data_IF_204823513677
#
_entry.id   IF_204823513677
#
_cell.length_a   1.000
_cell.length_b   1.000
_cell.length_c   1.000
_cell.angle_alpha   90.00
_cell.angle_beta   90.00
_cell.angle_gamma   90.00
#
_symmetry.space_group_name_H-M   'P 1'
#
loop_
_entity.id
_entity.type
_entity.pdbx_description
1 polymer ?
#
# COMPACT_ATOMS: atom_id res chain seq x y z
N UNK A 1 -11.82 13.28 -13.72
CA UNK A 1 -11.35 13.36 -12.25
C UNK A 1 -13.24 13.78 -12.36
N UNK A 2 -14.31 13.89 -13.08
CA UNK A 2 -15.81 14.32 -12.95
C UNK A 2 -16.13 13.08 -12.39
N UNK A 3 -16.28 12.18 -13.39
CA UNK A 3 -16.21 10.83 -12.84
C UNK A 3 -16.12 10.60 -11.38
N UNK A 4 -15.11 10.19 -10.67
CA UNK A 4 -15.09 10.50 -9.58
C UNK A 4 -15.51 11.59 -8.75
N UNK A 5 -15.92 12.92 -8.95
CA UNK A 5 -16.96 13.53 -8.22
C UNK A 5 -18.25 12.97 -8.43
N UNK A 6 -18.32 12.51 -9.74
CA UNK A 6 -19.73 12.07 -9.46
C UNK A 6 -20.10 10.49 -8.82
N UNK A 7 -19.48 10.27 -8.80
CA UNK A 7 -19.63 8.93 -8.68
C UNK A 7 -19.66 9.17 -6.71
N UNK A 8 -18.30 9.96 -6.36
CA UNK A 8 -18.94 9.87 -4.64
C UNK A 8 -19.66 10.90 -4.19
N UNK A 9 -20.62 11.36 -5.21
CA UNK A 9 -21.50 12.48 -5.18
C UNK A 9 -22.64 11.64 -4.61
N UNK A 10 -23.00 10.56 -5.59
CA UNK A 10 -23.83 9.60 -5.65
C UNK A 10 -24.06 8.78 -5.00
N UNK A 11 -22.54 8.19 -4.54
CA UNK A 11 -22.43 7.52 -3.23
C UNK A 11 -23.10 8.00 -1.75
N UNK A 12 -22.79 9.19 -1.60
CA UNK A 12 -23.54 10.12 -0.87
C UNK A 12 -24.61 10.34 -0.62
N UNK A 13 -25.11 10.47 -1.20
CA UNK A 13 -26.68 10.72 -1.68
C UNK A 13 -27.83 9.83 -1.65
N UNK A 14 -26.96 8.29 -2.21
CA UNK A 14 -27.51 6.93 -1.74
C UNK A 14 -27.59 6.71 -0.59
N UNK A 15 -26.99 6.72 0.39
CA UNK A 15 -26.42 6.44 1.82
C UNK A 15 -27.35 7.33 3.23
N UNK A 16 -27.55 8.24 2.50
CA UNK A 16 -28.61 9.20 3.03
C UNK A 16 -29.87 8.70 3.59
N UNK A 17 -30.02 8.51 4.62
CA UNK A 17 -31.06 7.69 5.07
C UNK A 17 -32.46 8.99 5.49
N UNK A 18 -32.29 10.64 5.52
CA UNK A 18 -33.36 11.26 5.69
C UNK A 18 -33.14 12.61 4.14
N UNK A 19 -34.11 11.91 3.46
CA UNK A 19 -33.97 12.87 2.20
C UNK A 19 -34.70 13.98 2.32
N UNK A 20 -35.29 14.10 3.85
CA UNK A 20 -36.38 15.52 3.58
C UNK A 20 -35.04 16.03 4.22
N UNK A 21 -34.15 16.14 4.85
CA UNK A 21 -33.09 17.11 5.18
C UNK A 21 -31.47 16.76 5.21
N UNK A 22 -31.56 16.75 4.06
CA UNK A 22 -29.79 16.48 3.33
C UNK A 22 -29.23 17.58 4.29
N UNK A 23 -27.92 17.37 4.22
CA UNK A 23 -27.21 18.15 5.10
C UNK A 23 -26.37 18.85 3.74
N UNK A 24 -26.08 20.04 3.91
CA UNK A 24 -25.35 20.04 2.84
C UNK A 24 -23.63 20.01 2.59
N UNK A 25 -23.65 19.29 1.70
CA UNK A 25 -21.98 18.84 1.33
C UNK A 25 -21.11 19.63 2.15
N UNK A 26 -20.11 19.30 2.59
CA UNK A 26 -18.80 20.75 2.22
C UNK A 26 -18.28 20.89 0.74
N UNK A 27 -17.55 21.58 0.90
CA UNK A 27 -17.11 22.49 0.01
C UNK A 27 -15.77 21.30 -0.76
N UNK A 28 -16.55 20.59 -1.67
CA UNK A 28 -15.54 19.77 -2.28
C UNK A 28 -14.23 20.20 -3.45
N UNK A 29 -14.61 21.53 -3.89
CA UNK A 29 -13.97 21.91 -4.62
C UNK A 29 -12.30 21.85 -4.07
N UNK A 30 -11.05 21.35 -4.46
CA UNK A 30 -9.60 21.57 -4.22
C UNK A 30 -9.79 19.89 -2.57
N UNK A 31 -10.91 19.47 -2.37
CA UNK A 31 -10.46 17.82 -1.85
C UNK A 31 -10.57 16.93 -2.94
N UNK A 32 -10.56 16.81 -3.81
CA UNK A 32 -10.54 15.98 -4.82
C UNK A 32 -9.54 16.17 -5.90
N UNK A 33 -8.01 15.41 -5.81
CA UNK A 33 -7.41 16.00 -6.94
C UNK A 33 -6.71 14.88 -7.12
N UNK A 34 -6.41 14.84 -8.39
CA UNK A 34 -5.27 13.31 -9.48
C UNK A 34 -4.27 14.02 -9.61
N UNK A 35 -3.30 12.76 -9.23
CA UNK A 35 -1.63 12.96 -9.28
C UNK A 35 -1.32 11.85 -8.78
N UNK A 36 0.54 12.02 -8.90
CA UNK A 36 0.97 10.54 -8.55
C UNK A 36 1.27 11.23 -6.66
N UNK A 37 0.75 10.21 -6.13
CA UNK A 37 0.66 10.26 -4.51
C UNK A 37 2.10 9.54 -3.96
N UNK A 38 2.98 9.21 -4.73
CA UNK A 38 4.31 8.70 -3.91
C UNK A 38 5.24 9.41 -4.47
N UNK A 39 4.87 10.65 -5.02
CA UNK A 39 5.93 11.94 -5.29
C UNK A 39 5.63 12.75 -5.03
N UNK A 40 6.54 13.95 -4.64
CA UNK A 40 6.32 15.31 -3.92
C UNK A 40 7.47 16.53 -4.34
N UNK A 41 7.42 17.28 -4.36
CA UNK A 41 8.37 18.47 -4.85
C UNK A 41 9.43 18.54 -4.21
N UNK A 42 10.13 18.66 -4.47
CA UNK A 42 11.28 19.31 -3.65
C UNK A 42 11.73 20.54 -2.77
N UNK A 43 11.71 20.29 -1.99
CA UNK A 43 11.90 22.08 -0.92
C UNK A 43 12.61 22.59 -0.96
N UNK A 44 13.52 23.22 -1.86
CA UNK A 44 14.92 23.83 -1.44
C UNK A 44 14.74 26.02 -1.36
N UNK A 45 16.15 26.39 -1.20
CA UNK A 45 16.04 27.50 -1.15
C UNK A 45 15.65 28.32 -2.02
N UNK A 46 15.18 27.96 -3.22
CA UNK A 46 14.69 28.60 -4.45
C UNK A 46 13.36 29.08 -4.65
N UNK A 47 12.53 28.10 -3.49
CA UNK A 47 11.03 27.72 -4.35
C UNK A 47 10.82 28.03 -2.80
N UNK A 48 11.33 27.99 -1.08
CA UNK A 48 11.18 28.55 0.01
C UNK A 48 9.60 29.67 -0.41
N UNK A 49 10.63 30.64 -0.71
CA UNK A 49 9.62 31.65 -0.68
C UNK A 49 7.84 31.34 -1.26
N UNK A 50 7.90 31.04 -2.14
CA UNK A 50 6.55 30.64 -2.98
C UNK A 50 5.92 29.54 -2.44
N UNK A 51 6.56 28.67 -1.74
CA UNK A 51 5.56 27.92 -0.68
C UNK A 51 5.18 29.04 0.46
N UNK A 52 6.12 29.74 1.23
CA UNK A 52 5.67 30.78 2.08
C UNK A 52 4.34 31.62 1.70
N UNK A 53 4.15 32.10 0.20
CA UNK A 53 3.39 32.79 -0.21
C UNK A 53 2.08 31.96 -0.35
N UNK A 54 2.29 30.85 -0.80
CA UNK A 54 1.36 29.87 -0.92
C UNK A 54 0.46 29.80 0.47
N UNK A 55 1.33 29.62 1.51
CA UNK A 55 0.28 29.18 2.83
C UNK A 55 -0.16 30.61 3.43
N UNK A 56 0.48 31.76 3.36
CA UNK A 56 -0.41 32.93 3.60
C UNK A 56 -1.56 33.00 2.90
N UNK A 57 -1.43 33.04 1.56
CA UNK A 57 -2.73 33.42 0.98
C UNK A 57 -4.17 32.65 0.79
N UNK A 58 -3.27 31.02 1.36
CA UNK A 58 -4.68 30.00 1.96
C UNK A 58 -5.25 30.49 3.27
N UNK A 59 -4.53 30.62 4.11
CA UNK A 59 -4.53 31.18 4.97
C UNK A 59 -5.70 32.13 5.21
N UNK A 60 -5.45 33.35 4.71
CA UNK A 60 -6.09 35.03 4.19
C UNK A 60 -7.49 33.93 3.18
N UNK A 61 -7.50 33.20 2.44
CA UNK A 61 -8.45 32.37 2.07
C UNK A 61 -9.71 31.70 2.84
N UNK A 62 -9.65 31.27 4.13
CA UNK A 62 -10.14 30.37 4.42
C UNK A 62 -10.78 31.20 5.63
N UNK A 63 -10.33 32.55 6.02
CA UNK A 63 -10.96 33.31 7.28
C UNK A 63 -11.54 34.64 5.89
N UNK A 64 -11.64 34.81 5.00
CA UNK A 64 -12.28 35.71 3.84
C UNK A 64 -14.01 35.38 3.98
N UNK A 65 -14.08 36.10 3.68
CA UNK A 65 -15.84 36.24 4.03
C UNK A 65 -16.84 36.85 2.82
N UNK A 66 -16.12 38.01 2.25
CA UNK A 66 -16.13 38.27 0.90
C UNK A 66 -16.34 38.15 -0.54
N UNK A 67 -17.44 37.84 -1.60
CA UNK A 67 -16.94 36.72 -2.39
C UNK A 67 -15.78 37.16 -3.43
N UNK A 68 -15.82 38.27 -3.85
CA UNK A 68 -15.14 38.79 -4.89
C UNK A 68 -13.50 38.55 -4.31
N UNK A 69 -13.15 38.89 -3.20
CA UNK A 69 -11.42 39.21 -2.31
C UNK A 69 -11.66 37.12 -2.75
N UNK A 70 -12.24 36.63 -1.99
CA UNK A 70 -12.30 34.97 -1.73
C UNK A 70 -11.88 34.54 -3.63
N UNK A 71 -12.88 34.96 -4.77
CA UNK A 71 -12.38 34.46 -5.81
C UNK A 71 -10.76 35.25 -5.98
N UNK A 72 -10.43 35.75 -6.02
CA UNK A 72 -9.52 36.82 -6.48
C UNK A 72 -7.80 35.91 -5.39
N UNK A 73 -8.34 35.66 -4.07
CA UNK A 73 -7.43 34.60 -3.26
C UNK A 73 -7.26 33.47 -4.04
N UNK A 74 -8.38 32.73 -4.45
CA UNK A 74 -8.98 31.52 -5.56
C UNK A 74 -7.56 31.25 -6.42
N UNK A 75 -8.10 32.75 -7.13
CA UNK A 75 -6.87 32.74 -8.65
C UNK A 75 -5.68 32.82 -8.31
N UNK A 76 -4.85 33.71 -6.80
CA UNK A 76 -3.54 33.59 -6.77
C UNK A 76 -3.05 32.40 -6.16
N UNK A 77 -3.90 31.65 -5.29
CA UNK A 77 -3.80 30.09 -4.88
C UNK A 77 -3.62 29.56 -6.03
N UNK A 78 -4.08 29.23 -6.62
CA UNK A 78 -4.07 28.60 -7.84
C UNK A 78 -2.87 28.70 -9.14
N UNK A 79 -2.68 29.56 -9.27
CA UNK A 79 -1.01 30.04 -9.35
C UNK A 79 0.08 29.66 -9.03
N UNK A 80 0.21 29.80 -7.55
CA UNK A 80 1.14 29.58 -6.89
C UNK A 80 1.39 28.06 -6.89
N UNK A 81 0.32 27.08 -6.76
CA UNK A 81 0.16 25.98 -6.84
C UNK A 81 1.10 25.55 -8.06
N UNK A 82 0.22 26.16 -9.59
CA UNK A 82 0.85 25.77 -10.49
C UNK A 82 2.30 25.86 -10.57
N UNK A 83 2.70 27.04 -10.37
CA UNK A 83 4.16 26.99 -10.21
C UNK A 83 4.80 25.92 -9.52
N UNK A 84 4.60 25.84 -8.12
CA UNK A 84 5.09 24.90 -7.20
C UNK A 84 4.64 23.95 -8.20
N UNK A 85 4.20 23.26 -8.71
CA UNK A 85 3.76 21.63 -9.15
C UNK A 85 4.70 21.55 -10.75
N UNK A 86 5.36 22.72 -10.68
CA UNK A 86 5.74 22.74 -12.31
C UNK A 86 4.42 22.16 -13.49
N UNK A 87 3.41 23.22 -13.30
CA UNK A 87 2.34 23.21 -14.13
C UNK A 87 1.68 22.25 -14.08
N UNK A 88 1.19 21.46 -12.54
CA UNK A 88 0.67 20.46 -12.51
C UNK A 88 1.12 19.38 -12.74
N UNK A 89 2.00 19.57 -13.05
CA UNK A 89 3.04 17.93 -13.41
C UNK A 89 3.30 17.34 -12.10
N UNK A 90 3.37 18.07 -11.24
CA UNK A 90 4.13 16.94 -9.98
C UNK A 90 2.38 17.10 -9.51
N UNK A 91 2.74 16.42 -7.86
CA UNK A 91 1.65 16.63 -6.93
C UNK A 91 1.79 16.51 -5.17
N UNK A 92 1.80 16.95 -4.77
CA UNK A 92 2.31 16.89 -3.20
C UNK A 92 1.27 17.75 -2.00
N UNK A 93 0.97 16.40 -1.46
CA UNK A 93 0.04 16.94 -0.46
C UNK A 93 -0.03 18.12 0.49
N UNK A 94 1.03 18.50 0.94
CA UNK A 94 1.55 19.67 1.65
C UNK A 94 1.21 20.75 0.68
N UNK A 95 1.33 20.66 -0.51
CA UNK A 95 0.54 21.53 -1.25
C UNK A 95 -0.78 22.07 -2.18
N UNK A 96 -1.27 20.69 -1.15
CA UNK A 96 -2.71 20.51 -1.58
C UNK A 96 -3.83 20.33 -0.73
N UNK A 97 -3.23 19.84 0.61
CA UNK A 97 -3.67 20.09 1.84
C UNK A 97 -2.75 20.27 2.82
N UNK A 98 -2.35 22.07 2.59
CA UNK A 98 -1.75 22.27 3.59
C UNK A 98 -1.94 22.60 5.19
N UNK A 99 -3.56 22.95 5.06
CA UNK A 99 -4.38 22.60 6.57
C UNK A 99 -4.32 21.63 7.37
N UNK A 100 -4.24 20.19 6.26
CA UNK A 100 -4.05 19.17 7.14
C UNK A 100 -2.81 19.08 7.99
N UNK A 101 -1.80 19.30 7.66
CA UNK A 101 -0.48 19.32 8.31
C UNK A 101 -0.24 20.32 9.39
N UNK A 102 -0.39 21.56 8.79
CA UNK A 102 -0.33 22.54 10.22
C UNK A 102 -1.08 22.78 11.21
N UNK A 103 -2.51 22.53 10.70
CA UNK A 103 -3.40 22.78 12.15
C UNK A 103 -3.55 21.11 12.80
N UNK A 104 -3.36 20.27 12.12
CA UNK A 104 -4.00 18.71 12.49
C UNK A 104 -2.43 17.52 12.75
N UNK A 105 -1.30 18.57 12.24
CA UNK A 105 0.02 17.41 12.49
C UNK A 105 -0.44 15.95 10.91
N UNK A 106 -1.41 16.11 9.94
CA UNK A 106 -1.31 15.10 9.41
C UNK A 106 -3.07 14.54 9.21
N UNK A 107 -3.67 13.69 8.53
CA UNK A 107 -4.76 13.02 8.43
C UNK A 107 -4.93 12.28 9.09
N UNK A 108 -6.17 12.20 9.54
CA UNK A 108 -7.02 11.34 11.13
C UNK A 108 -7.13 9.90 10.59
N UNK A 109 -6.68 9.89 9.29
CA UNK A 109 -7.35 8.40 8.40
C UNK A 109 -7.08 8.52 7.27
N UNK A 110 -6.39 7.50 6.59
CA UNK A 110 -5.51 7.10 5.50
C UNK A 110 -6.15 6.17 4.98
N UNK A 111 -7.40 5.71 4.05
CA UNK A 111 -7.72 4.47 3.44
C UNK A 111 -7.58 4.46 2.21
N UNK A 112 -6.93 3.40 1.44
CA UNK A 112 -6.54 2.93 0.22
C UNK A 112 -6.19 1.89 -0.13
N UNK A 113 -6.87 1.29 -1.79
CA UNK A 113 -6.39 0.03 -2.29
C UNK A 113 -5.39 0.73 -2.82
N UNK A 114 -4.19 0.75 -2.62
CA UNK A 114 -2.65 0.89 -3.76
C UNK A 114 -2.44 0.12 -5.11
N UNK A 115 -1.94 0.43 -5.84
CA UNK A 115 -2.27 0.01 -7.27
C UNK A 115 -0.71 -1.63 -6.84
N UNK A 116 -1.49 -2.14 -7.86
CA UNK A 116 -0.53 -3.70 -8.17
C UNK A 116 0.33 -3.42 -9.55
N UNK A 117 1.11 -2.49 -9.05
CA UNK A 117 2.22 -2.44 -10.34
C UNK A 117 3.11 -3.61 -10.05
N UNK A 118 4.12 -4.08 -10.56
CA UNK A 118 5.18 -4.88 -10.40
C UNK A 118 6.34 -4.25 -10.80
N UNK A 119 7.58 -4.51 -9.77
CA UNK A 119 8.80 -3.75 -10.29
C UNK A 119 9.31 -3.39 -11.27
N UNK A 120 8.80 -4.24 -11.97
CA UNK A 120 9.36 -3.82 -13.97
C UNK A 120 8.56 -3.04 -14.53
N UNK A 121 7.77 -2.83 -14.25
CA UNK A 121 6.78 -1.54 -14.72
C UNK A 121 7.11 -0.41 -14.10
N UNK A 122 7.79 -0.21 -12.61
CA UNK A 122 8.17 0.98 -12.37
C UNK A 122 8.96 1.57 -12.56
N UNK A 123 9.95 1.23 -13.69
CA UNK A 123 11.99 1.43 -13.27
C UNK A 123 11.61 2.74 -13.71
N UNK A 124 10.99 3.45 -14.11
CA UNK A 124 11.52 4.70 -14.33
C UNK A 124 11.06 5.94 -12.99
N UNK A 125 10.05 5.28 -12.18
CA UNK A 125 10.10 5.81 -10.49
C UNK A 125 11.21 5.54 -9.78
N UNK A 126 12.26 4.58 -10.08
CA UNK A 126 13.05 3.79 -9.18
C UNK A 126 14.40 4.76 -8.39
N UNK A 127 14.72 5.68 -9.43
CA UNK A 127 15.55 6.56 -8.72
C UNK A 127 15.15 7.95 -7.58
N UNK A 128 13.89 8.07 -8.03
CA UNK A 128 12.76 9.14 -6.91
C UNK A 128 12.38 8.28 -6.20
N UNK A 129 12.18 7.08 -5.94
CA UNK A 129 11.80 6.10 -4.84
C UNK A 129 12.62 5.78 -3.92
N UNK A 130 14.16 5.69 -4.46
CA UNK A 130 15.10 5.05 -3.69
C UNK A 130 15.50 6.55 -2.64
N UNK A 131 15.16 7.69 -3.19
CA UNK A 131 15.45 9.02 -2.34
C UNK A 131 14.85 9.37 -1.27
N UNK A 132 13.14 8.89 -1.70
CA UNK A 132 12.22 9.49 -0.62
C UNK A 132 11.63 8.50 0.18
N UNK A 133 12.03 6.83 0.18
CA UNK A 133 11.39 5.69 1.02
C UNK A 133 12.73 5.25 1.47
N UNK A 134 12.36 5.23 3.14
CA UNK A 134 13.66 3.91 3.75
C UNK A 134 13.12 2.64 3.70
N UNK A 135 12.20 2.06 3.20
CA UNK A 135 11.47 1.05 2.78
C UNK A 135 11.99 0.64 1.62
N UNK A 136 12.83 1.14 0.69
CA UNK A 136 13.07 1.03 -0.68
C UNK A 136 13.60 -0.37 -1.25
N UNK A 137 13.15 -1.10 -1.82
CA UNK A 137 13.73 -2.00 -2.28
C UNK A 137 14.25 -2.32 -3.89
N UNK A 138 15.05 -2.63 -4.14
CA UNK A 138 14.71 -2.40 -6.55
C UNK A 138 14.02 -3.64 -6.44
N UNK A 139 13.76 -4.75 -6.17
CA UNK A 139 12.43 -5.67 -6.46
C UNK A 139 11.29 -5.52 -6.01
N UNK A 140 10.57 -4.66 -5.09
CA UNK A 140 9.64 -4.36 -4.60
C UNK A 140 8.59 -3.69 -5.38
N UNK A 141 7.27 -4.26 -5.21
CA UNK A 141 6.23 -3.94 -5.91
C UNK A 141 5.73 -2.22 -5.49
N UNK A 142 5.20 -1.85 -6.27
CA UNK A 142 4.43 -0.39 -6.35
C UNK A 142 3.82 0.34 -4.78
N UNK A 143 2.40 -1.16 -4.47
CA UNK A 143 2.14 -0.65 -2.96
C UNK A 143 2.88 -0.76 -2.00
N UNK A 144 4.37 -1.59 -2.06
CA UNK A 144 4.91 -1.20 -0.81
C UNK A 144 5.43 0.29 -0.70
N UNK A 145 5.67 1.24 -1.45
CA UNK A 145 5.67 2.70 -1.23
C UNK A 145 4.67 3.08 -0.54
N UNK A 146 3.26 2.72 -1.24
CA UNK A 146 2.51 3.60 0.05
C UNK A 146 2.10 3.23 1.19
N UNK A 147 2.83 2.31 1.64
CA UNK A 147 2.38 1.98 2.88
C UNK A 147 3.23 2.99 3.87
N UNK A 148 4.70 3.59 3.85
CA UNK A 148 5.77 4.34 4.14
C UNK A 148 4.71 5.89 3.96
N UNK A 149 4.57 5.95 2.64
CA UNK A 149 3.67 7.30 2.31
C UNK A 149 2.23 7.70 2.81
N UNK A 150 1.98 6.84 3.17
CA UNK A 150 0.53 6.87 3.99
C UNK A 150 1.02 7.02 5.18
N UNK A 151 1.61 6.30 6.45
CA UNK A 151 1.96 6.28 7.53
C UNK A 151 2.53 7.94 7.72
N UNK A 152 3.31 8.35 6.85
CA UNK A 152 3.87 10.01 6.90
C UNK A 152 2.72 10.85 6.54
N UNK A 153 1.89 10.38 6.10
CA UNK A 153 0.53 11.42 5.55
C UNK A 153 -0.05 11.68 7.02
N UNK A 154 -0.46 10.68 8.13
CA UNK A 154 -1.17 10.15 8.89
C UNK A 154 -0.19 11.63 10.42
N UNK A 155 -1.35 12.40 10.62
CA UNK A 155 -0.96 12.58 12.28
C UNK A 155 -0.65 11.19 13.57
N UNK A 156 -0.32 11.82 14.53
CA UNK A 156 0.11 10.91 16.12
C UNK A 156 -1.55 10.27 16.17
N UNK A 157 -1.26 8.85 16.18
CA UNK A 157 -3.09 7.99 16.85
C UNK A 157 -3.71 7.68 15.58
N UNK A 158 -3.32 8.51 14.32
CA UNK A 158 -3.99 8.33 12.67
C UNK A 158 -4.11 7.10 12.74
N UNK A 159 -5.17 6.51 11.59
CA UNK A 159 -5.26 5.11 11.34
C UNK A 159 -5.02 5.26 9.58
N UNK A 160 -4.12 4.12 9.54
CA UNK A 160 -3.75 3.60 7.87
C UNK A 160 -4.93 2.04 7.72
N UNK A 161 -5.44 2.37 6.89
CA UNK A 161 -6.21 1.11 5.99
C UNK A 161 -6.06 0.32 4.68
N UNK A 162 -5.60 -0.29 4.54
CA UNK A 162 -5.15 -0.47 2.77
C UNK A 162 -5.31 -1.76 2.71
N UNK A 163 -5.75 -1.93 1.71
CA UNK A 163 -6.23 -3.54 0.64
C UNK A 163 -4.94 -3.55 -0.34
N UNK A 164 -4.36 -4.75 -0.46
CA UNK A 164 -2.95 -4.59 -1.04
C UNK A 164 -2.65 -6.01 -0.79
N UNK A 165 -1.39 -6.73 -1.29
CA UNK A 165 -1.29 -8.08 -1.67
C UNK A 165 -0.67 -8.79 -0.32
N UNK A 166 -0.74 -9.49 0.02
CA UNK A 166 0.14 -10.32 1.26
C UNK A 166 1.63 -10.40 0.79
N UNK A 167 2.19 -10.40 -0.27
CA UNK A 167 3.58 -10.75 -0.53
C UNK A 167 4.43 -9.94 -0.03
N UNK A 168 4.59 -8.82 0.81
CA UNK A 168 5.23 -8.58 1.21
C UNK A 168 5.41 -8.82 2.76
N UNK A 169 4.54 -10.15 3.36
CA UNK A 169 4.34 -10.65 4.22
C UNK A 169 6.23 -11.41 4.39
N UNK A 170 6.31 -12.04 3.59
CA UNK A 170 7.34 -12.90 3.27
C UNK A 170 8.54 -12.77 2.20
N UNK A 171 8.12 -11.91 1.32
CA UNK A 171 9.23 -11.46 0.23
C UNK A 171 10.14 -10.65 0.96
N UNK A 172 11.11 -11.35 0.34
CA UNK A 172 13.09 -10.67 0.72
C UNK A 172 12.48 -8.73 0.54
N UNK A 173 11.80 -8.67 -0.64
CA UNK A 173 11.39 -7.06 -0.41
C UNK A 173 10.85 -6.43 0.43
N UNK A 174 9.99 -6.83 1.23
CA UNK A 174 9.19 -6.54 1.90
C UNK A 174 9.90 -6.32 3.38
N UNK A 175 11.29 -6.64 3.67
CA UNK A 175 11.93 -6.81 4.73
C UNK A 175 12.16 -5.59 5.18
N UNK A 176 12.39 -4.24 4.51
CA UNK A 176 12.58 -2.88 4.85
C UNK A 176 11.11 -2.27 5.27
N UNK A 177 10.30 -2.92 4.68
CA UNK A 177 8.70 -2.29 5.29
C UNK A 177 8.28 -2.77 6.38
N UNK A 178 8.83 -4.40 6.66
CA UNK A 178 8.34 -4.63 7.51
C UNK A 178 9.37 -4.16 8.80
N UNK A 179 10.05 -3.56 9.07
CA UNK A 179 10.94 -3.32 9.62
C UNK A 179 10.73 -1.56 10.33
N UNK A 180 9.88 -0.67 9.10
CA UNK A 180 9.76 0.37 8.83
C UNK A 180 8.36 0.17 9.66
N UNK A 181 7.20 -0.60 9.65
CA UNK A 181 5.73 -0.84 10.10
C UNK A 181 6.07 -1.44 11.58
N UNK A 182 7.18 -2.15 11.94
CA UNK A 182 6.85 -2.56 13.46
C UNK A 182 7.67 -1.23 13.96
N UNK A 183 8.15 -0.28 13.41
CA UNK A 183 8.89 0.77 14.52
C UNK A 183 8.12 1.98 14.32
N UNK A 184 7.36 2.47 13.38
CA UNK A 184 6.70 3.58 13.57
C UNK A 184 5.01 3.40 13.82
N UNK A 185 4.65 2.54 13.44
CA UNK A 185 3.00 1.39 13.96
C UNK A 185 2.69 0.73 15.20
N UNK A 186 1.49 1.22 15.58
CA UNK A 186 0.74 -0.36 15.76
C UNK A 186 -0.06 -1.51 14.97
N UNK A 187 -0.16 -2.37 14.76
CA UNK A 187 -0.89 -3.01 13.82
C UNK A 187 -2.40 -3.06 14.95
N UNK A 188 -3.87 -2.41 14.16
CA UNK A 188 -4.71 -3.20 14.68
C UNK A 188 -5.50 -4.54 14.43
N UNK A 189 -5.79 -4.44 12.90
CA UNK A 189 -5.93 -5.39 12.92
C UNK A 189 -5.64 -6.45 10.72
N UNK A 190 -4.98 -7.45 11.12
CA UNK A 190 -4.90 -7.98 9.69
C UNK A 190 -5.79 -8.93 9.48
N UNK A 191 -6.71 -8.71 7.91
CA UNK A 191 -7.21 -10.30 7.53
C UNK A 191 -6.74 -10.32 6.32
N UNK A 192 -6.13 -11.54 6.14
CA UNK A 192 -5.48 -12.25 4.93
C UNK A 192 -6.23 -13.09 4.05
N UNK A 193 -6.68 -12.62 2.91
CA UNK A 193 -7.14 -14.00 2.02
C UNK A 193 -7.24 -14.62 1.66
N UNK A 194 -5.59 -14.63 1.22
CA UNK A 194 -5.07 -16.42 0.83
C UNK A 194 -5.04 -15.91 -0.62
N UNK A 195 -6.08 -17.16 -1.26
CA UNK A 195 -6.40 -17.76 -2.40
C UNK A 195 -7.74 -17.51 -2.70
N UNK A 196 -8.52 -16.42 -1.86
CA UNK A 196 -10.03 -16.45 -2.08
C UNK A 196 -9.71 -15.09 -3.30
N UNK A 197 -10.92 -15.98 -4.30
CA UNK A 197 -11.09 -14.85 -5.45
C UNK A 197 -12.42 -13.57 -4.80
N UNK A 198 -11.22 -12.60 -4.48
CA UNK A 198 -11.60 -11.64 -3.85
C UNK A 198 -12.06 -10.63 -4.91
N UNK A 199 -10.62 -10.88 -6.13
CA UNK A 199 -10.99 -9.86 -7.15
C UNK A 199 -10.90 -11.16 -8.27
N UNK A 200 -11.17 -10.22 -9.72
CA UNK A 200 -11.10 -11.35 -10.82
C UNK A 200 -9.61 -11.86 -11.01
N UNK A 201 -8.72 -10.93 -10.29
CA UNK A 201 -7.48 -11.73 -10.77
C UNK A 201 -6.11 -11.79 -9.47
N UNK A 202 -5.82 -13.01 -9.24
CA UNK A 202 -5.11 -13.38 -8.45
C UNK A 202 -3.65 -12.26 -7.61
N UNK A 203 -4.77 -11.63 -6.68
CA UNK A 203 -3.78 -10.32 -6.04
C UNK A 203 -3.68 -10.75 -4.72
N UNK A 204 -3.65 -11.83 -4.10
CA UNK A 204 -3.44 -12.32 -2.70
C UNK A 204 -3.97 -11.23 -1.71
N UNK A 205 -4.86 -10.84 -1.76
CA UNK A 205 -5.06 -9.51 -1.04
C UNK A 205 -5.17 -9.70 0.59
N UNK A 206 -5.36 -8.45 1.14
CA UNK A 206 -5.01 -8.44 2.46
C UNK A 206 -6.02 -6.95 2.96
N UNK A 207 -6.51 -7.04 3.95
CA UNK A 207 -6.84 -5.81 4.60
C UNK A 207 -5.70 -5.19 5.99
N UNK A 208 -4.93 -4.06 6.37
CA UNK A 208 -4.06 -4.32 6.92
C UNK A 208 -4.39 -2.80 7.69
N UNK A 209 -5.02 -2.52 8.58
CA UNK A 209 -5.34 -1.64 9.57
C UNK A 209 -3.68 -1.59 10.59
N UNK A 210 -3.54 -0.19 10.53
CA UNK A 210 -2.07 0.26 11.54
C UNK A 210 -2.44 1.68 12.19
N UNK A 211 -2.47 1.69 13.17
CA UNK A 211 -2.07 2.92 14.06
C UNK A 211 -0.62 3.40 14.21
N UNK A 212 -0.64 4.83 13.92
CA UNK A 212 0.49 5.38 13.73
C UNK A 212 0.63 6.06 15.10
N UNK A 213 1.35 4.92 15.78
CA UNK A 213 1.73 5.31 17.22
C UNK A 213 2.91 4.45 17.40
N UNK A 214 3.95 5.00 18.11
CA UNK A 214 5.26 3.98 18.69
C UNK A 214 4.60 2.89 19.45
N UNK A 215 5.47 1.46 18.59
CA UNK A 215 4.89 0.25 19.18
C UNK A 215 4.93 0.09 20.65
N UNK A 216 4.23 -0.48 21.90
CA UNK A 216 4.61 -1.05 22.97
C UNK A 216 4.01 -2.32 22.69
N UNK A 217 4.45 -3.25 24.16
CA UNK A 217 3.86 -4.51 23.98
C UNK A 217 2.29 -4.02 23.86
N UNK A 218 1.59 -5.26 23.11
CA UNK A 218 0.04 -4.89 22.35
C UNK A 218 -0.08 -6.02 21.82
N UNK A 219 -1.49 -6.85 21.50
CA UNK A 219 -1.71 -7.83 20.42
C UNK A 219 -2.78 -7.44 19.69
N UNK A 220 -2.48 -7.57 18.34
CA UNK A 220 -3.79 -6.83 17.34
C UNK A 220 -4.14 -8.41 17.26
N UNK A 221 -5.77 -7.72 16.54
CA UNK A 221 -6.36 -9.12 15.87
C UNK A 221 -5.75 -9.31 14.23
N UNK A 222 -5.47 -11.02 14.43
CA UNK A 222 -5.49 -11.06 12.65
C UNK A 222 -6.63 -12.86 12.36
N UNK A 223 -6.82 -12.65 11.09
CA UNK A 223 -7.46 -13.29 10.76
C UNK A 223 -6.92 -14.19 8.94
N UNK A 224 -6.94 -15.54 8.88
CA UNK A 224 -6.55 -15.95 7.57
C UNK A 224 -8.02 -16.59 7.13
N UNK A 225 -8.85 -15.83 6.32
CA UNK A 225 -10.07 -16.08 5.60
C UNK A 225 -9.69 -17.26 4.80
N UNK A 226 -10.53 -18.79 5.28
CA UNK A 226 -11.32 -19.36 4.28
C UNK A 226 -11.29 -19.17 2.93
N UNK A 227 -10.74 -19.52 1.77
CA UNK A 227 -10.93 -19.55 0.14
C UNK A 227 -12.53 -19.76 -0.42
N UNK A 228 -12.80 -20.88 0.67
CA UNK A 228 -13.98 -21.48 0.36
C UNK A 228 -14.77 -21.36 1.05
N UNK A 229 -14.76 -19.83 1.89
CA UNK A 229 -16.11 -19.36 2.64
C UNK A 229 -16.59 -18.15 2.28
N UNK A 230 -18.27 -17.97 1.79
CA UNK A 230 -18.67 -16.47 1.23
C UNK A 230 -18.39 -15.17 1.69
N UNK A 231 -17.87 -14.25 0.86
CA UNK A 231 -17.88 -13.19 1.27
C UNK A 231 -18.87 -12.32 2.00
N UNK A 232 -20.18 -12.67 1.88
CA UNK A 232 -21.49 -12.54 2.37
C UNK A 232 -21.33 -12.47 3.85
N UNK A 233 -20.42 -13.35 4.29
CA UNK A 233 -20.71 -13.43 5.85
C UNK A 233 -18.88 -12.38 6.33
N UNK A 234 -18.40 -12.10 5.52
CA UNK A 234 -17.35 -10.71 6.04
C UNK A 234 -17.48 -10.65 7.42
N UNK A 235 -18.84 -9.61 8.03
CA UNK A 235 -18.09 -9.28 9.03
C UNK A 235 -18.57 -10.88 10.61
N UNK A 236 -19.42 -11.34 10.12
CA UNK A 236 -19.43 -12.30 11.02
C UNK A 236 -18.47 -13.07 11.32
N UNK A 237 -17.29 -13.97 9.92
CA UNK A 237 -16.33 -13.96 10.19
C UNK A 237 -15.33 -13.31 10.55
N UNK A 238 -15.06 -12.07 10.33
CA UNK A 238 -14.12 -11.41 11.00
C UNK A 238 -14.53 -11.05 12.70
N UNK A 239 -15.98 -11.12 13.26
CA UNK A 239 -16.00 -11.01 14.46
C UNK A 239 -15.74 -12.62 15.57
N UNK A 240 -16.16 -13.73 14.69
CA UNK A 240 -16.23 -14.67 15.13
C UNK A 240 -14.94 -15.36 15.26
N UNK A 241 -13.68 -14.98 14.09
CA UNK A 241 -12.74 -15.89 13.46
C UNK A 241 -11.62 -15.66 13.90
N UNK A 242 -11.40 -14.12 14.28
CA UNK A 242 -10.17 -13.07 14.11
C UNK A 242 -9.57 -13.94 15.31
N UNK A 243 -7.82 -13.90 15.81
CA UNK A 243 -7.18 -14.14 16.78
C UNK A 243 -6.68 -13.11 17.22
N UNK A 244 -5.95 -13.07 18.35
CA UNK A 244 -5.09 -12.31 18.86
C UNK A 244 -3.35 -12.70 18.50
N UNK A 245 -2.88 -11.64 18.25
CA UNK A 245 -0.98 -11.85 18.00
C UNK A 245 -0.91 -10.63 18.93
N UNK A 246 0.70 -11.33 19.25
CA UNK A 246 1.17 -10.16 20.36
C UNK A 246 2.36 -9.63 18.92
N UNK A 247 2.27 -8.60 18.39
CA UNK A 247 2.94 -7.48 17.67
C UNK A 247 4.36 -7.80 18.15
N UNK A 248 5.26 -8.29 18.68
CA UNK A 248 6.33 -8.85 18.99
C UNK A 248 6.99 -9.78 18.63
N UNK A 249 6.05 -11.10 18.03
CA UNK A 249 6.50 -11.80 17.41
C UNK A 249 6.51 -11.82 16.01
N UNK A 250 6.03 -10.38 15.14
CA UNK A 250 6.27 -9.92 14.02
C UNK A 250 7.83 -9.70 13.80
N UNK A 251 8.18 -10.55 13.07
CA UNK A 251 10.02 -9.69 12.61
C UNK A 251 10.33 -9.46 11.46
N UNK A 252 11.17 -8.98 11.30
CA UNK A 252 12.24 -8.90 9.93
C UNK A 252 12.40 -9.95 8.64
N UNK A 253 12.47 -11.09 8.95
CA UNK A 253 12.48 -11.95 8.22
C UNK A 253 11.22 -12.46 7.79
N UNK A 254 9.81 -12.32 8.29
CA UNK A 254 8.67 -12.55 7.77
C UNK A 254 7.68 -12.50 8.51
N UNK A 255 6.40 -11.95 8.34
CA UNK A 255 5.18 -12.29 9.42
C UNK A 255 4.48 -13.53 8.79
N UNK A 256 3.98 -14.01 9.82
CA UNK A 256 3.15 -15.32 9.78
C UNK A 256 2.09 -15.26 10.63
N UNK A 257 0.99 -15.09 10.37
CA UNK A 257 -0.71 -15.32 11.29
C UNK A 257 -1.37 -16.50 11.75
N UNK A 258 -0.77 -16.93 12.63
CA UNK A 258 -1.37 -18.07 13.36
C UNK A 258 -1.90 -17.68 14.32
N UNK A 259 -2.76 -18.56 15.44
CA UNK A 259 -3.42 -19.14 16.37
C UNK A 259 -2.10 -19.29 17.43
N UNK A 260 -2.20 -19.36 19.02
CA UNK A 260 -1.26 -19.74 19.43
C UNK A 260 -1.22 -21.68 19.59
N UNK A 261 -2.41 -22.16 19.10
CA UNK A 261 -2.58 -23.40 18.88
C UNK A 261 -1.34 -23.67 17.63
N UNK A 262 -1.88 -23.31 16.69
CA UNK A 262 -0.89 -23.59 15.64
C UNK A 262 1.31 -23.04 16.08
N UNK A 263 1.12 -21.68 16.26
CA UNK A 263 2.31 -21.52 16.94
C UNK A 263 3.05 -22.49 17.90
N UNK A 264 2.21 -22.93 19.10
CA UNK A 264 2.88 -23.79 19.78
C UNK A 264 3.53 -25.63 19.18
N UNK A 265 2.59 -25.60 17.90
CA UNK A 265 2.20 -27.05 17.28
C UNK A 265 4.15 -26.85 16.60
N UNK A 266 4.18 -25.45 15.38
CA UNK A 266 5.12 -25.18 14.76
C UNK A 266 6.52 -25.07 15.63
N UNK A 267 6.46 -24.31 16.75
CA UNK A 267 7.52 -24.41 17.62
C UNK A 267 8.12 -25.80 18.14
N UNK A 268 6.93 -26.98 18.58
CA UNK A 268 7.22 -28.54 18.53
C UNK A 268 8.26 -29.36 17.89
N UNK A 269 7.37 -28.67 16.37
CA UNK A 269 8.18 -29.47 15.12
C UNK A 269 9.47 -28.60 14.59
N UNK A 270 9.97 -27.19 15.03
CA UNK A 270 11.03 -26.92 14.91
C UNK A 270 12.05 -27.43 15.86
N UNK A 271 11.51 -27.87 17.30
CA UNK A 271 12.08 -28.25 18.58
C UNK A 271 12.92 -29.96 17.81
N UNK A 272 11.71 -30.50 17.30
CA UNK A 272 11.76 -32.24 17.14
C UNK A 272 12.91 -32.17 16.33
N UNK A 273 13.55 -31.57 14.66
CA UNK A 273 13.91 -32.03 14.11
C UNK A 273 15.24 -30.75 13.37
N UNK A 274 15.65 -31.26 12.79
CA UNK A 274 16.69 -30.12 12.52
C UNK A 274 16.17 -29.23 10.61
N UNK A 275 15.88 -28.15 11.32
CA UNK A 275 15.90 -27.16 9.91
C UNK A 275 16.63 -27.86 8.24
N UNK A 276 15.88 -28.08 7.32
CA UNK A 276 16.20 -28.08 6.17
C UNK A 276 17.53 -27.03 5.87
N UNK A 277 17.60 -25.79 6.10
CA UNK A 277 18.29 -24.78 6.25
C UNK A 277 19.83 -25.34 6.75
N UNK A 278 19.84 -25.97 7.77
CA UNK A 278 21.15 -26.24 8.41
C UNK A 278 21.60 -27.59 7.63
N UNK A 279 20.80 -28.51 6.58
CA UNK A 279 21.62 -29.49 6.13
C UNK A 279 22.00 -29.36 4.88
N UNK A 280 21.71 -27.81 4.43
CA UNK A 280 22.16 -26.99 3.09
C UNK A 280 22.88 -25.79 2.81
N UNK A 281 23.61 -25.96 4.30
CA UNK A 281 24.09 -24.21 5.33
C UNK A 281 23.27 -23.31 4.18
N UNK A 282 22.21 -23.27 4.06
CA UNK A 282 20.99 -21.98 3.80
C UNK A 282 21.73 -22.12 2.22
N UNK A 283 21.86 -22.84 1.48
CA UNK A 283 22.08 -23.11 0.06
C UNK A 283 21.20 -23.32 -0.55
N UNK A 284 19.64 -22.52 -1.17
CA UNK A 284 19.15 -22.54 -1.43
C UNK A 284 19.01 -22.22 -3.47
N UNK A 285 18.88 -23.43 -4.23
CA UNK A 285 19.46 -23.26 -5.64
C UNK A 285 17.98 -23.04 -5.90
N UNK A 286 17.89 -21.94 -7.33
CA UNK A 286 16.81 -22.04 -8.19
C UNK A 286 16.73 -23.77 -9.37
N UNK A 287 16.34 -23.89 -9.67
CA UNK A 287 16.47 -25.33 -10.81
C UNK A 287 17.03 -24.56 -11.85
N UNK A 288 17.10 -25.29 -12.89
CA UNK A 288 16.96 -24.72 -14.38
C UNK A 288 15.69 -23.51 -14.70
N UNK A 289 16.62 -22.59 -15.68
CA UNK A 289 15.68 -21.98 -16.01
C UNK A 289 15.72 -21.67 -17.81
N UNK A 290 14.85 -22.31 -18.24
CA UNK A 290 15.15 -22.09 -19.91
C UNK A 290 14.95 -21.06 -20.87
N UNK A 291 14.20 -20.04 -19.98
CA UNK A 291 13.66 -18.58 -20.38
C UNK A 291 12.33 -18.63 -21.69
N UNK A 292 12.24 -20.28 -22.19
CA UNK A 292 11.64 -20.51 -23.27
C UNK A 292 11.21 -21.96 -23.42
N UNK A 293 10.35 -22.23 -22.05
CA UNK A 293 9.74 -23.58 -22.25
C UNK A 293 9.39 -24.40 -23.04
N UNK A 294 8.32 -24.23 -23.69
CA UNK A 294 8.20 -24.93 -25.14
C UNK A 294 9.88 -25.01 -25.96
N UNK A 295 10.81 -24.44 -26.17
CA UNK A 295 12.05 -25.14 -26.63
C UNK A 295 12.53 -25.70 -26.18
N UNK A 296 12.67 -25.85 -24.91
CA UNK A 296 13.67 -26.66 -24.29
C UNK A 296 13.21 -27.76 -23.23
N UNK A 297 11.78 -27.92 -22.69
CA UNK A 297 11.38 -28.86 -22.41
C UNK A 297 10.27 -29.60 -23.41
N UNK A 298 10.99 -30.60 -24.04
CA UNK A 298 10.18 -31.55 -24.91
C UNK A 298 9.73 -32.58 -24.27
N UNK A 299 8.65 -33.07 -24.96
CA UNK A 299 8.41 -34.62 -24.06
C UNK A 299 8.84 -36.09 -25.10
N UNK A 300 8.88 -37.32 -24.69
CA UNK A 300 9.17 -38.09 -25.24
C UNK A 300 9.30 -38.31 -26.60
N UNK A 301 7.88 -37.71 -27.21
CA UNK A 301 7.48 -38.24 -28.63
C UNK A 301 8.04 -36.90 -29.89
N UNK A 302 8.29 -35.67 -28.72
CA UNK A 302 9.18 -34.90 -29.65
C UNK A 302 10.35 -35.12 -29.87
N UNK A 303 11.07 -35.61 -28.85
CA UNK A 303 12.67 -35.85 -28.37
C UNK A 303 12.84 -37.00 -29.40
N UNK A 304 12.16 -38.00 -29.78
CA UNK A 304 12.22 -39.23 -30.34
C UNK A 304 12.04 -38.54 -31.91
N UNK A 305 11.19 -38.01 -32.18
CA UNK A 305 11.08 -37.61 -33.75
C UNK A 305 12.32 -36.24 -34.16
N UNK A 306 12.87 -35.58 -33.41
CA UNK A 306 14.11 -34.92 -33.38
C UNK A 306 15.30 -35.95 -33.36
N UNK A 307 15.38 -36.86 -32.95
CA UNK A 307 16.61 -37.56 -32.85
C UNK A 307 16.71 -38.69 -34.77
N UNK A 308 15.52 -38.98 -34.53
CA UNK A 308 15.16 -39.47 -36.28
C UNK A 308 15.91 -38.71 -37.38
N UNK A 309 14.87 -37.73 -36.97
CA UNK A 309 15.05 -36.34 -37.84
C UNK A 309 16.38 -35.77 -38.28
N UNK A 310 17.23 -35.71 -37.05
CA UNK A 310 18.41 -34.93 -36.97
C UNK A 310 19.42 -36.11 -36.17
N UNK A 311 20.21 -37.00 -36.44
CA UNK A 311 21.08 -38.14 -35.91
C UNK A 311 22.33 -36.87 -34.55
N UNK A 312 22.31 -35.81 -35.03
CA UNK A 312 23.26 -34.61 -33.56
C UNK A 312 22.69 -34.62 -32.88
N UNK A 313 21.27 -34.48 -32.70
CA UNK A 313 20.29 -34.30 -31.82
C UNK A 313 20.10 -35.85 -30.40
N UNK A 314 21.26 -36.80 -30.45
CA UNK A 314 20.92 -37.99 -29.40
C UNK A 314 21.60 -37.67 -27.88
N UNK A 315 21.97 -36.44 -27.93
CA UNK A 315 22.27 -35.93 -27.01
C UNK A 315 21.35 -34.99 -26.39
N UNK A 316 19.88 -34.79 -26.73
CA UNK A 316 18.66 -34.05 -26.65
C UNK A 316 18.05 -35.01 -25.55
#
# INVERSE_FOLDING_TARGET
MDIAKLRLWLSLVVDEEDYTRIKPLPNLDYKIVCGNSLLSVEKNLLNYQVFAELEQQKQEYFEETDPDRKTNLRATIQGLIHTITNQDKTFDFEVYFSEVFQQNGGFDVVIGNPPYVRQEKIKHLKGQLKKLYTSYTGTADLYVFFYEQGLNLLRENGVLTYISSNKWFRAAYGKKLRQFITREAQLQQIIDFGDAPVFAAIAYPTITILQKLKPKPQTFQALNWDKDQSLNQFETVVQTQSFAMPQQALTATGWQFADATTLNLLEKLRKAGTPLGEYVNNRFYRGIVTGLNQAFVVDRTTRDRLIAEHTSSTEI
#
